data_IF_351725046898
#
_entry.id   IF_351725046898
#
_cell.length_a   1.000
_cell.length_b   1.000
_cell.length_c   1.000
_cell.angle_alpha   90.00
_cell.angle_beta   90.00
_cell.angle_gamma   90.00
#
_symmetry.space_group_name_H-M   'P 1'
#
loop_
_entity.id
_entity.type
_entity.pdbx_description
1 polymer ?
#
# COMPACT_ATOMS: atom_id res chain seq x y z
N UNK A 1 4.17 -50.98 35.06
CA UNK A 1 3.60 -50.31 34.59
C UNK A 1 4.06 -49.35 33.40
N UNK A 2 4.66 -49.74 31.83
CA UNK A 2 5.34 -49.15 31.31
C UNK A 2 4.77 -47.82 30.96
N UNK A 3 5.27 -46.67 30.66
CA UNK A 3 4.98 -45.22 30.06
C UNK A 3 5.31 -45.53 28.33
N UNK A 4 4.26 -45.72 28.00
CA UNK A 4 4.00 -45.64 26.38
C UNK A 4 4.46 -44.19 25.67
N UNK A 5 5.55 -44.32 24.72
CA UNK A 5 5.86 -42.97 24.49
C UNK A 5 5.15 -43.39 23.52
N UNK A 6 4.32 -41.79 22.68
CA UNK A 6 3.76 -41.28 21.54
C UNK A 6 4.93 -40.37 20.83
N UNK A 7 5.42 -41.51 19.90
CA UNK A 7 6.09 -40.88 18.33
C UNK A 7 5.20 -40.55 17.52
N UNK A 8 4.70 -38.43 17.29
CA UNK A 8 4.60 -38.03 16.37
C UNK A 8 5.26 -37.90 15.30
N UNK A 9 4.55 -38.72 14.09
CA UNK A 9 5.00 -38.84 12.64
C UNK A 9 4.43 -37.35 12.45
N UNK A 10 5.66 -37.22 11.96
CA UNK A 10 6.12 -35.37 11.29
C UNK A 10 5.75 -36.20 9.16
N UNK A 11 4.83 -36.06 9.22
CA UNK A 11 4.50 -36.34 7.52
C UNK A 11 4.99 -35.35 6.77
N UNK A 12 6.25 -35.74 6.19
CA UNK A 12 6.60 -34.80 5.10
C UNK A 12 5.76 -34.57 3.96
N UNK A 13 5.88 -32.98 3.28
CA UNK A 13 4.77 -32.59 2.44
C UNK A 13 5.17 -33.12 1.07
N UNK A 14 4.63 -33.86 0.84
CA UNK A 14 4.50 -34.44 -0.91
C UNK A 14 4.86 -33.29 -2.06
N UNK A 15 6.01 -33.76 -2.73
CA UNK A 15 6.55 -32.38 -3.81
C UNK A 15 5.09 -32.38 -4.78
N UNK A 16 4.38 -33.07 -5.00
CA UNK A 16 3.07 -33.19 -5.83
C UNK A 16 1.98 -32.25 -5.27
N UNK A 17 2.15 -31.50 -4.32
CA UNK A 17 1.45 -30.05 -3.72
C UNK A 17 2.30 -29.24 -4.32
N UNK A 18 3.14 -28.70 -4.10
CA UNK A 18 3.73 -27.40 -4.59
C UNK A 18 3.81 -27.60 -6.30
N UNK A 19 3.87 -28.50 -6.90
CA UNK A 19 3.45 -28.07 -8.31
C UNK A 19 2.02 -27.66 -8.50
N UNK A 20 1.28 -28.30 -7.73
CA UNK A 20 -0.51 -27.98 -7.87
C UNK A 20 -0.81 -26.47 -7.85
N UNK A 21 -0.09 -26.08 -6.39
CA UNK A 21 -0.23 -24.60 -5.91
C UNK A 21 -0.05 -23.48 -6.91
N UNK A 22 1.19 -23.83 -7.41
CA UNK A 22 2.01 -22.93 -8.55
C UNK A 22 1.01 -23.27 -9.57
N UNK A 23 0.61 -24.01 -10.14
CA UNK A 23 -0.10 -23.76 -11.53
C UNK A 23 -1.10 -22.87 -11.06
N UNK A 24 -2.17 -23.62 -10.08
CA UNK A 24 -3.01 -22.45 -9.53
C UNK A 24 -3.21 -20.88 -9.39
N UNK A 25 -1.81 -20.54 -8.81
CA UNK A 25 -1.85 -19.60 -8.84
C UNK A 25 -1.25 -18.61 -10.33
N UNK A 26 -0.73 -19.80 -11.02
CA UNK A 26 -0.57 -18.90 -12.17
C UNK A 26 -1.85 -19.17 -13.25
N UNK A 27 -2.83 -19.96 -12.92
CA UNK A 27 -3.78 -19.76 -13.73
C UNK A 27 -4.61 -18.65 -13.44
N UNK A 28 -4.72 -18.36 -12.60
CA UNK A 28 -5.07 -17.00 -11.36
C UNK A 28 -4.80 -16.33 -12.48
N UNK A 29 -3.92 -15.82 -11.84
CA UNK A 29 -2.87 -15.06 -12.87
C UNK A 29 -2.72 -14.43 -14.50
N UNK A 30 -2.84 -15.48 -15.19
CA UNK A 30 -3.38 -15.64 -16.68
C UNK A 30 -4.82 -15.11 -16.92
N UNK A 31 -6.01 -15.37 -15.82
CA UNK A 31 -7.12 -15.36 -16.10
C UNK A 31 -7.46 -13.73 -16.20
N UNK A 32 -6.30 -12.83 -15.13
CA UNK A 32 -6.58 -11.70 -15.31
C UNK A 32 -5.75 -11.00 -16.59
N UNK A 33 -4.66 -11.88 -17.46
CA UNK A 33 -4.09 -11.08 -17.95
C UNK A 33 -4.87 -11.24 -19.42
N UNK A 34 -5.73 -12.32 -20.12
CA UNK A 34 -6.33 -12.55 -20.80
C UNK A 34 -7.23 -11.40 -21.68
N UNK A 35 -7.71 -10.74 -20.77
CA UNK A 35 -8.93 -9.39 -21.28
C UNK A 35 -7.56 -8.41 -21.73
N UNK A 36 -6.94 -8.21 -21.70
CA UNK A 36 -5.84 -6.89 -22.42
C UNK A 36 -5.71 -7.21 -23.94
N UNK A 37 -6.23 -6.66 -24.88
CA UNK A 37 -6.69 -7.07 -26.05
C UNK A 37 -5.06 -6.87 -26.64
N UNK A 38 -4.63 -8.20 -27.37
CA UNK A 38 -3.57 -7.89 -28.19
C UNK A 38 -1.94 -8.29 -28.32
N UNK A 39 -1.92 -8.80 -27.47
CA UNK A 39 -0.16 -9.17 -26.91
C UNK A 39 -0.05 -10.56 -27.05
N UNK A 40 0.67 -11.38 -27.76
CA UNK A 40 0.81 -12.98 -27.91
C UNK A 40 1.21 -13.58 -26.38
N UNK A 41 0.55 -14.40 -26.74
CA UNK A 41 0.82 -15.57 -24.94
C UNK A 41 2.31 -16.00 -24.67
N UNK A 42 3.46 -15.84 -25.57
CA UNK A 42 4.95 -15.71 -25.76
C UNK A 42 5.31 -14.45 -24.46
N UNK A 43 4.78 -13.62 -25.03
CA UNK A 43 5.48 -12.32 -24.75
C UNK A 43 4.57 -11.68 -23.05
N UNK A 44 3.26 -12.52 -23.03
CA UNK A 44 2.27 -11.82 -21.60
C UNK A 44 3.11 -12.75 -20.72
N UNK A 45 3.96 -14.29 -20.63
CA UNK A 45 4.85 -14.89 -19.69
C UNK A 45 6.33 -14.47 -19.41
N UNK A 46 6.73 -13.15 -19.90
CA UNK A 46 7.91 -12.57 -19.55
C UNK A 46 8.25 -11.32 -18.89
N UNK A 47 6.82 -11.21 -18.52
CA UNK A 47 6.88 -10.42 -16.95
C UNK A 47 5.79 -10.00 -15.80
N UNK A 48 6.51 -10.69 -15.18
CA UNK A 48 5.01 -10.92 -13.74
C UNK A 48 5.68 -9.57 -13.26
N UNK A 49 4.73 -8.88 -12.27
CA UNK A 49 5.06 -8.04 -11.35
C UNK A 49 6.21 -7.97 -10.28
N UNK A 50 7.38 -7.03 -10.55
CA UNK A 50 8.47 -6.94 -9.35
C UNK A 50 7.76 -7.99 -7.79
N UNK A 51 6.76 -7.30 -7.63
CA UNK A 51 6.32 -7.86 -6.23
C UNK A 51 5.72 -9.19 -6.16
N UNK A 52 5.86 -10.02 -7.26
CA UNK A 52 5.44 -11.34 -7.49
C UNK A 52 6.36 -12.43 -8.16
N UNK A 53 7.57 -11.76 -8.35
CA UNK A 53 9.01 -12.21 -8.43
C UNK A 53 9.21 -13.26 -7.77
N UNK A 54 10.19 -14.04 -7.89
CA UNK A 54 10.86 -15.30 -6.60
C UNK A 54 12.16 -14.22 -6.51
N UNK A 55 12.58 -14.13 -4.79
CA UNK A 55 13.39 -13.30 -4.79
C UNK A 55 14.66 -14.39 -4.73
N UNK A 56 15.60 -13.92 -5.81
CA UNK A 56 17.27 -14.93 -5.91
C UNK A 56 17.97 -14.75 -4.35
N UNK A 57 17.84 -14.06 -3.74
CA UNK A 57 18.44 -13.77 -2.44
C UNK A 57 18.09 -14.32 -0.89
N UNK A 58 16.70 -15.13 -1.58
CA UNK A 58 15.89 -15.64 -0.44
C UNK A 58 16.88 -17.32 -0.56
N UNK A 59 17.56 -17.47 0.27
CA UNK A 59 18.37 -18.48 0.16
C UNK A 59 16.41 -19.55 1.14
N UNK A 60 16.93 -21.19 1.07
CA UNK A 60 16.12 -22.15 1.88
C UNK A 60 16.08 -21.03 3.12
N UNK A 61 14.89 -20.48 3.18
CA UNK A 61 14.56 -19.90 4.69
C UNK A 61 14.24 -20.95 5.55
N UNK A 62 13.81 -22.30 5.19
CA UNK A 62 13.39 -23.30 5.78
C UNK A 62 14.66 -24.12 6.39
N UNK A 63 15.86 -23.85 6.25
CA UNK A 63 17.17 -24.46 7.12
C UNK A 63 17.62 -23.65 7.83
N UNK A 64 17.29 -22.70 7.82
CA UNK A 64 17.56 -21.19 8.86
C UNK A 64 17.02 -21.10 9.96
N UNK A 65 17.80 -21.11 11.02
CA UNK A 65 17.73 -20.77 12.41
C UNK A 65 16.74 -19.17 12.75
N UNK A 66 16.07 -18.94 13.73
CA UNK A 66 15.35 -17.91 13.63
C UNK A 66 16.23 -16.71 13.53
N UNK A 67 17.63 -16.85 14.06
CA UNK A 67 18.49 -15.54 13.62
C UNK A 67 18.76 -15.31 12.35
N UNK A 68 18.98 -16.55 11.76
CA UNK A 68 19.46 -16.58 10.08
C UNK A 68 18.45 -15.87 9.49
N UNK A 69 16.80 -15.64 9.47
CA UNK A 69 15.37 -15.81 9.17
C UNK A 69 15.44 -14.34 9.58
N UNK A 70 15.52 -14.15 11.00
CA UNK A 70 15.26 -12.68 11.02
C UNK A 70 16.38 -11.20 10.25
N UNK A 71 17.96 -11.94 10.31
CA UNK A 71 18.51 -10.99 9.46
C UNK A 71 18.30 -11.04 8.05
N UNK A 72 18.15 -11.89 7.41
CA UNK A 72 17.31 -11.83 6.16
C UNK A 72 16.78 -11.11 6.02
N UNK A 73 15.64 -10.76 6.88
CA UNK A 73 14.09 -10.13 6.77
C UNK A 73 14.91 -8.50 6.59
N UNK A 74 15.94 -8.57 8.12
CA UNK A 74 16.43 -6.68 8.67
C UNK A 74 17.25 -6.56 7.24
N UNK A 75 18.18 -7.41 6.50
CA UNK A 75 18.51 -6.86 5.19
C UNK A 75 17.96 -6.57 4.50
N UNK A 76 16.70 -7.40 4.14
CA UNK A 76 15.86 -7.28 3.11
C UNK A 76 15.04 -5.34 3.43
N UNK A 77 14.48 -5.24 4.89
CA UNK A 77 14.08 -4.39 5.22
C UNK A 77 15.06 -2.62 5.08
N UNK A 78 16.44 -2.70 5.20
CA UNK A 78 16.82 -2.04 4.96
C UNK A 78 16.75 -1.32 3.84
N UNK A 79 16.93 -2.05 2.17
CA UNK A 79 16.84 -1.42 1.20
C UNK A 79 15.37 -0.52 0.79
N UNK A 80 14.51 -0.39 1.44
CA UNK A 80 13.03 0.12 1.51
C UNK A 80 13.46 1.86 1.76
N UNK A 81 14.24 2.39 3.16
CA UNK A 81 14.42 3.70 2.51
C UNK A 81 15.16 4.13 1.82
N UNK A 82 16.42 3.68 1.41
CA UNK A 82 17.02 3.96 -0.14
C UNK A 82 16.12 3.81 -1.35
N UNK A 83 15.26 2.76 -1.61
CA UNK A 83 14.06 2.88 -2.53
C UNK A 83 13.25 3.93 -2.50
N UNK A 84 12.50 4.65 -1.53
CA UNK A 84 11.86 5.70 -1.35
C UNK A 84 12.69 6.94 -1.69
N UNK A 85 13.67 6.95 -1.32
CA UNK A 85 14.41 7.80 -1.15
C UNK A 85 14.56 8.00 -3.24
N UNK A 86 14.65 7.46 -3.87
CA UNK A 86 14.28 7.59 -4.93
C UNK A 86 13.20 8.11 -6.01
N UNK A 87 11.84 8.26 -4.74
CA UNK A 87 10.63 8.92 -5.21
C UNK A 87 10.57 10.23 -4.77
N UNK A 88 11.62 10.76 -4.51
CA UNK A 88 11.47 11.94 -3.72
C UNK A 88 10.42 13.36 -4.37
N UNK A 89 10.74 13.02 -5.90
CA UNK A 89 10.00 13.86 -6.53
C UNK A 89 9.11 13.90 -6.54
N UNK A 90 8.51 12.74 -7.01
CA UNK A 90 6.75 12.36 -6.49
C UNK A 90 6.44 12.16 -5.75
N UNK A 91 6.55 12.24 -4.62
CA UNK A 91 6.36 12.90 -3.64
C UNK A 91 6.09 13.89 -3.01
N UNK A 92 6.94 14.58 -3.61
CA UNK A 92 6.79 16.52 -3.57
C UNK A 92 5.43 16.58 -4.65
N UNK A 93 5.33 16.30 -5.51
CA UNK A 93 4.10 16.28 -6.38
C UNK A 93 3.22 16.12 -5.99
N UNK A 94 3.09 15.23 -5.55
CA UNK A 94 1.87 14.75 -4.43
C UNK A 94 1.45 15.61 -3.76
N UNK A 95 2.32 15.93 -2.30
CA UNK A 95 2.11 17.32 -1.53
C UNK A 95 1.59 18.45 -2.33
N UNK A 96 2.28 19.09 -3.06
CA UNK A 96 2.09 19.92 -3.55
C UNK A 96 0.33 20.40 -4.32
N UNK A 97 0.26 18.77 -5.36
CA UNK A 97 -1.41 18.97 -5.59
C UNK A 97 -2.37 18.35 -4.31
N UNK A 98 -1.86 17.95 -3.41
CA UNK A 98 -3.08 17.66 -2.17
C UNK A 98 -2.84 19.20 -1.66
N UNK A 99 -2.33 20.00 -1.27
CA UNK A 99 -2.00 21.22 -0.81
C UNK A 99 -3.01 22.16 -1.20
N UNK A 100 -2.88 22.07 -2.81
CA UNK A 100 -3.52 22.72 -3.75
C UNK A 100 -4.94 22.11 -3.39
N UNK A 101 -5.73 21.64 -3.36
CA UNK A 101 -7.26 21.37 -3.55
C UNK A 101 -7.44 21.33 -1.38
N UNK A 102 -6.77 20.09 -0.85
CA UNK A 102 -7.50 21.25 0.45
C UNK A 102 -7.40 22.35 1.05
N UNK A 103 -6.59 23.38 -0.04
CA UNK A 103 -6.81 24.83 0.47
C UNK A 103 -8.20 25.37 -0.43
N UNK A 104 -8.77 24.63 -1.52
CA UNK A 104 -9.96 25.09 -1.91
C UNK A 104 -11.14 24.64 -1.53
N UNK A 105 -10.76 24.17 -0.07
CA UNK A 105 -11.90 23.19 -0.06
C UNK A 105 -11.95 21.96 0.10
N UNK A 106 -11.24 20.89 -0.80
CA UNK A 106 -11.46 19.54 -1.10
C UNK A 106 -11.10 18.35 -0.01
N UNK A 107 -10.91 17.37 -0.15
CA UNK A 107 -10.65 16.37 0.85
C UNK A 107 -9.52 15.57 0.10
N UNK A 108 -8.80 14.82 1.09
CA UNK A 108 -7.94 13.80 0.77
C UNK A 108 -8.35 12.38 1.26
N UNK A 109 -8.58 11.21 0.23
CA UNK A 109 -9.36 9.99 0.31
C UNK A 109 -8.17 9.09 0.00
N UNK A 110 -7.63 8.13 0.41
CA UNK A 110 -6.95 6.59 0.73
C UNK A 110 -7.79 5.31 0.51
N UNK A 111 -7.61 4.69 -0.80
CA UNK A 111 -7.77 3.52 -1.15
C UNK A 111 -7.40 2.67 -1.12
N UNK A 112 -7.75 1.30 -1.26
CA UNK A 112 -7.00 0.40 -1.22
C UNK A 112 -7.23 -1.04 -0.91
N UNK A 113 -6.88 -1.85 -1.19
CA UNK A 113 -6.80 -3.07 -0.65
C UNK A 113 -6.39 -3.64 0.47
N UNK A 114 -6.41 -5.10 1.57
CA UNK A 114 -5.30 -5.69 1.85
C UNK A 114 -4.75 -4.79 3.05
N UNK A 115 -3.36 -4.78 3.20
CA UNK A 115 -2.31 -3.94 3.58
C UNK A 115 -2.51 -2.78 3.44
N UNK A 116 -2.60 -2.66 2.04
CA UNK A 116 -2.36 -1.26 1.71
C UNK A 116 -3.58 -0.56 1.88
N UNK A 117 -4.83 -0.68 2.03
CA UNK A 117 -6.03 -0.04 3.02
C UNK A 117 -5.30 0.44 3.99
N UNK A 118 -5.08 -0.60 5.05
CA UNK A 118 -4.97 -0.64 6.77
C UNK A 118 -4.40 0.33 6.85
N UNK A 119 -3.32 0.62 5.93
CA UNK A 119 -2.11 1.77 5.95
C UNK A 119 -2.88 3.06 5.53
N UNK A 120 -3.55 3.23 5.06
CA UNK A 120 -4.17 4.26 4.43
C UNK A 120 -5.19 4.45 5.42
N UNK A 121 -5.98 3.73 5.76
CA UNK A 121 -6.87 4.24 6.86
C UNK A 121 -6.00 3.87 8.49
N UNK A 122 -5.26 3.61 8.54
CA UNK A 122 -3.88 4.30 9.81
C UNK A 122 -3.18 5.31 9.68
N UNK A 123 -2.96 5.84 8.44
CA UNK A 123 -2.43 7.14 7.96
C UNK A 123 -3.41 8.32 8.51
N UNK A 124 -4.77 8.10 7.96
CA UNK A 124 -6.08 8.73 7.89
C UNK A 124 -6.61 8.94 9.21
N UNK A 125 -6.41 8.14 10.43
CA UNK A 125 -6.96 8.00 11.79
C UNK A 125 -6.09 8.68 12.28
N UNK A 126 -4.96 8.78 12.02
CA UNK A 126 -3.40 9.73 13.10
C UNK A 126 -3.77 11.48 12.87
N UNK A 127 -4.66 11.81 11.45
CA UNK A 127 -4.34 13.23 11.23
C UNK A 127 -5.03 13.90 12.42
N UNK A 128 -6.33 13.73 12.70
CA UNK A 128 -6.62 14.41 13.64
C UNK A 128 -6.59 14.39 15.02
N UNK A 129 -5.89 13.21 15.81
CA UNK A 129 -5.07 13.63 16.87
C UNK A 129 -3.73 13.94 17.23
N UNK A 130 -3.10 14.02 15.95
CA UNK A 130 -1.65 14.50 15.29
C UNK A 130 -1.76 16.15 15.08
N UNK A 131 -2.66 16.39 14.31
CA UNK A 131 -2.73 17.80 13.66
C UNK A 131 -3.91 18.48 13.89
N UNK A 132 -4.83 18.03 14.21
CA UNK A 132 -6.02 18.71 15.15
C UNK A 132 -7.73 19.02 14.09
N UNK A 133 -6.98 18.19 12.50
CA UNK A 133 -7.83 18.02 11.68
C UNK A 133 -9.45 18.08 11.79
N UNK A 134 -10.10 18.28 11.55
CA UNK A 134 -11.48 17.51 10.80
C UNK A 134 -11.29 16.17 10.69
N UNK A 135 -11.98 14.86 11.24
CA UNK A 135 -11.58 13.64 11.54
C UNK A 135 -12.15 13.34 9.12
N UNK A 136 -13.34 14.21 8.94
CA UNK A 136 -13.12 14.25 7.52
C UNK A 136 -12.57 14.88 6.21
N UNK A 137 -11.43 15.30 6.94
CA UNK A 137 -10.38 15.85 5.88
C UNK A 137 -9.75 15.10 5.22
N UNK A 138 -8.98 13.65 5.76
CA UNK A 138 -8.28 12.74 5.42
C UNK A 138 -9.06 11.69 5.90
N UNK A 139 -9.85 11.12 4.70
CA UNK A 139 -10.26 10.01 4.82
C UNK A 139 -10.28 8.43 4.10
N UNK A 140 -10.11 7.42 4.90
CA UNK A 140 -9.17 6.22 4.45
C UNK A 140 -10.46 5.14 4.17
N UNK A 141 -10.59 4.62 3.12
CA UNK A 141 -11.27 3.44 2.56
C UNK A 141 -10.32 2.21 2.17
N UNK A 142 -11.03 0.98 2.41
CA UNK A 142 -10.87 -0.27 2.30
C UNK A 142 -11.15 -1.01 1.57
N UNK A 143 -11.37 -2.09 1.07
CA UNK A 143 -11.76 -2.93 -0.10
C UNK A 143 -12.86 -3.76 1.67
N UNK A 144 -13.94 -4.27 1.26
CA UNK A 144 -14.53 -4.97 2.28
C UNK A 144 -14.79 -4.01 3.50
N UNK A 145 -14.63 -2.73 3.70
CA UNK A 145 -15.17 -2.17 4.86
C UNK A 145 -14.28 -2.35 5.86
N UNK A 146 -14.99 -1.91 7.13
CA UNK A 146 -14.43 -2.01 8.33
C UNK A 146 -14.18 -3.33 9.10
N UNK A 147 -14.96 -4.19 8.41
CA UNK A 147 -14.24 -5.66 8.61
C UNK A 147 -13.08 -5.92 8.16
N UNK A 148 -12.58 -5.21 7.26
CA UNK A 148 -11.15 -5.70 6.00
C UNK A 148 -10.48 -4.88 7.20
N UNK A 149 -10.55 -4.00 8.34
CA UNK A 149 -9.16 -3.44 9.61
C UNK A 149 -8.77 -4.92 9.77
N UNK A 150 -9.91 -5.95 10.44
CA UNK A 150 -9.28 -6.51 11.44
C UNK A 150 -9.47 -8.41 10.41
N UNK A 151 -10.01 -8.34 9.53
CA UNK A 151 -9.83 -10.11 9.40
C UNK A 151 -9.94 -9.97 7.65
N UNK A 152 -9.35 -10.92 7.25
CA UNK A 152 -9.33 -10.52 5.23
C UNK A 152 -10.92 -10.96 4.75
N UNK A 153 -10.85 -10.31 3.41
CA UNK A 153 -12.62 -10.11 3.26
C UNK A 153 -12.43 -11.05 2.17
N UNK A 154 -12.37 -12.37 1.49
CA UNK A 154 -11.85 -12.58 0.26
C UNK A 154 -12.86 -12.15 -0.47
N UNK A 155 -12.44 -12.19 -1.88
CA UNK A 155 -12.80 -11.18 -3.14
C UNK A 155 -13.17 -9.79 -2.98
N UNK A 156 -12.87 -8.77 -1.65
CA UNK A 156 -12.89 -7.89 -2.21
C UNK A 156 -12.29 -7.03 -2.69
N UNK A 157 -10.89 -7.40 -2.60
CA UNK A 157 -10.09 -7.00 -3.51
C UNK A 157 -10.20 -6.59 -5.27
N UNK A 158 -11.05 -7.83 -5.70
CA UNK A 158 -11.39 -8.27 -7.44
C UNK A 158 -12.83 -7.61 -7.75
N UNK A 159 -13.67 -6.46 -6.94
CA UNK A 159 -14.93 -5.98 -7.15
C UNK A 159 -13.98 -4.60 -7.84
N UNK A 160 -14.80 -4.56 -8.89
CA UNK A 160 -13.54 -3.18 -9.49
C UNK A 160 -14.71 -1.83 -9.01
N UNK A 161 -15.91 -2.39 -9.66
CA UNK A 161 -17.14 -1.11 -8.98
C UNK A 161 -17.16 -0.59 -7.65
N UNK A 162 -17.09 -1.58 -6.86
CA UNK A 162 -16.72 -1.34 -5.54
C UNK A 162 -16.14 -0.10 -4.79
N UNK A 163 -14.69 0.15 -5.88
CA UNK A 163 -14.16 1.20 -5.16
C UNK A 163 -14.78 2.88 -5.59
N UNK A 164 -15.00 2.26 -6.27
CA UNK A 164 -15.55 3.81 -6.98
C UNK A 164 -17.33 3.85 -6.03
N UNK A 165 -18.43 2.93 -5.87
CA UNK A 165 -19.26 3.21 -5.01
C UNK A 165 -18.55 3.48 -3.33
N UNK A 166 -17.60 2.93 -2.86
CA UNK A 166 -17.18 3.24 -1.73
C UNK A 166 -16.86 4.69 -1.84
N UNK A 167 -16.17 5.83 -2.50
CA UNK A 167 -16.19 6.78 -2.68
C UNK A 167 -17.57 7.65 -3.12
N UNK A 168 -18.16 6.98 -3.43
CA UNK A 168 -19.53 7.60 -3.94
C UNK A 168 -20.33 7.53 -2.53
N UNK A 169 -20.22 6.92 -1.77
CA UNK A 169 -20.88 6.69 -0.31
C UNK A 169 -20.32 8.00 0.55
N UNK A 170 -19.02 8.01 0.34
CA UNK A 170 -18.40 9.31 1.09
C UNK A 170 -18.65 10.54 0.37
N UNK A 171 -19.11 10.27 -0.52
CA UNK A 171 -19.86 11.80 -1.34
C UNK A 171 -18.65 12.59 -1.78
N UNK A 172 -17.54 11.76 -2.22
CA UNK A 172 -16.40 12.03 -2.65
C UNK A 172 -16.91 12.91 -4.55
N UNK A 173 -15.64 13.82 -4.45
CA UNK A 173 -15.99 14.81 -5.64
C UNK A 173 -14.89 15.41 -6.58
N UNK A 174 -15.14 16.23 -7.44
CA UNK A 174 -14.11 16.72 -8.15
C UNK A 174 -13.61 17.84 -7.41
N UNK A 175 -13.92 18.24 -6.19
CA UNK A 175 -12.83 19.21 -5.68
C UNK A 175 -11.64 18.26 -4.50
N UNK A 176 -12.08 16.96 -4.21
CA UNK A 176 -10.90 15.93 -3.50
C UNK A 176 -9.80 15.52 -4.12
N UNK A 177 -8.98 15.10 -3.50
CA UNK A 177 -7.71 14.26 -4.53
C UNK A 177 -7.63 12.84 -3.73
N UNK A 178 -7.41 11.35 -4.77
CA UNK A 178 -7.50 10.49 -4.25
C UNK A 178 -5.98 9.49 -4.67
N UNK A 179 -5.87 9.71 -3.58
CA UNK A 179 -4.38 8.35 -3.18
C UNK A 179 -4.79 6.69 -3.46
N UNK A 180 -4.62 6.33 -4.56
CA UNK A 180 -4.85 4.85 -4.63
C UNK A 180 -3.54 4.34 -4.30
N UNK A 181 -4.01 3.00 -3.86
CA UNK A 181 -2.78 2.41 -2.84
C UNK A 181 -2.63 0.44 -3.35
N UNK A 182 -1.64 0.19 -3.89
CA UNK A 182 -1.72 -1.04 -4.34
C UNK A 182 -0.39 -1.12 -5.23
N UNK A 183 0.75 -2.36 -4.09
CA UNK A 183 1.56 -2.66 -4.18
C UNK A 183 2.17 -3.66 -5.62
N UNK A 184 1.11 -4.35 -6.15
CA UNK A 184 1.07 -4.85 -7.22
C UNK A 184 1.30 -3.73 -8.12
N UNK A 185 -0.03 -2.81 -8.38
CA UNK A 185 -0.84 -1.90 -8.60
C UNK A 185 -1.50 -2.18 -10.21
N UNK A 186 -1.96 -3.54 -9.69
CA UNK A 186 -3.42 -3.78 -10.32
C UNK A 186 -4.32 -4.46 -9.70
N UNK A 187 -4.51 -4.42 -8.49
CA UNK A 187 -5.98 -4.57 -7.85
C UNK A 187 -6.90 -3.90 -8.59
N UNK A 188 -7.98 -4.47 -8.41
CA UNK A 188 -9.43 -3.93 -9.57
C UNK A 188 -9.98 -2.83 -8.70
N UNK A 189 -10.56 -3.33 -7.29
CA UNK A 189 -10.86 -2.47 -6.46
C UNK A 189 -10.47 -1.20 -6.52
N UNK A 190 -8.88 -1.06 -6.37
CA UNK A 190 -8.11 0.30 -6.69
C UNK A 190 -8.33 1.19 -8.09
N UNK A 191 -7.84 0.06 -8.73
CA UNK A 191 -7.94 0.80 -10.06
C UNK A 191 -9.31 1.43 -10.60
N UNK A 192 -10.39 1.01 -9.96
CA UNK A 192 -12.40 1.07 -10.20
C UNK A 192 -12.37 2.74 -9.07
N UNK A 193 -11.79 2.49 -8.22
CA UNK A 193 -11.68 4.09 -7.34
C UNK A 193 -11.16 4.98 -7.94
N UNK A 194 -9.36 4.77 -8.98
CA UNK A 194 -9.21 5.65 -9.69
C UNK A 194 -10.17 6.19 -10.72
N UNK A 195 -11.18 4.80 -11.65
CA UNK A 195 -11.82 5.36 -12.51
C UNK A 195 -12.97 6.63 -12.38
N UNK A 196 -13.69 5.80 -11.31
CA UNK A 196 -14.43 7.19 -10.82
C UNK A 196 -13.82 8.14 -10.24
N UNK A 197 -13.03 7.90 -9.03
CA UNK A 197 -11.90 9.90 -9.27
C UNK A 197 -12.04 10.50 -10.57
N UNK A 198 -11.30 9.94 -11.32
CA UNK A 198 -11.22 10.72 -12.57
C UNK A 198 -12.39 11.19 -13.49
N UNK A 199 -13.32 10.36 -13.43
CA UNK A 199 -14.87 10.72 -14.10
C UNK A 199 -15.23 11.84 -13.30
N UNK A 200 -15.23 11.83 -11.95
CA UNK A 200 -15.83 12.96 -11.06
C UNK A 200 -14.77 14.06 -11.35
N UNK A 201 -13.65 14.38 -11.78
CA UNK A 201 -12.54 15.61 -12.18
C UNK A 201 -12.00 15.52 -11.32
N UNK A 202 -11.63 14.43 -10.40
CA UNK A 202 -10.83 14.72 -9.01
C UNK A 202 -9.10 14.68 -9.59
N UNK A 203 -8.35 15.28 -8.85
CA UNK A 203 -6.59 14.66 -9.00
C UNK A 203 -6.79 13.11 -8.15
N UNK A 204 -5.59 12.70 -9.17
CA UNK A 204 -5.46 11.36 -8.81
C UNK A 204 -3.88 10.97 -8.69
N UNK A 205 -3.63 10.65 -7.07
CA UNK A 205 -2.36 9.71 -7.15
C UNK A 205 -2.15 8.40 -7.27
N UNK A 206 -1.21 7.67 -7.72
CA UNK A 206 -1.12 6.00 -7.64
C UNK A 206 0.15 5.81 -6.51
N UNK A 207 0.03 4.93 -5.62
CA UNK A 207 1.68 4.08 -4.88
C UNK A 207 1.64 2.71 -5.07
N UNK A 208 2.61 2.28 -5.86
CA UNK A 208 3.02 1.34 -6.07
C UNK A 208 4.72 0.82 -6.15
N UNK A 209 4.64 -0.66 -6.08
CA UNK A 209 5.90 -1.17 -6.16
C UNK A 209 6.48 -1.76 -7.37
N UNK A 210 5.24 -1.33 -8.16
CA UNK A 210 5.57 -1.60 -9.98
C UNK A 210 5.79 -0.58 -10.54
N UNK A 211 6.43 0.01 -11.84
CA UNK A 211 6.39 1.15 -12.27
C UNK A 211 5.59 1.37 -13.21
N UNK A 212 5.87 -0.16 -14.12
CA UNK A 212 4.85 -0.23 -15.53
C UNK A 212 3.79 -1.01 -15.44
N UNK A 213 2.82 -0.23 -14.09
CA UNK A 213 1.50 -0.64 -13.80
C UNK A 213 0.15 -0.11 -14.20
N UNK A 214 -0.63 -0.56 -14.18
CA UNK A 214 -1.70 -0.15 -14.81
C UNK A 214 -2.58 1.12 -13.87
N UNK A 215 -2.03 1.15 -12.70
CA UNK A 215 -2.02 2.30 -11.79
C UNK A 215 -1.31 3.50 -12.14
N UNK A 216 -0.01 3.14 -12.42
CA UNK A 216 0.95 4.25 -12.66
C UNK A 216 0.53 4.51 -14.16
N UNK A 217 -0.08 4.06 -14.96
CA UNK A 217 -0.66 4.49 -16.48
C UNK A 217 -1.78 5.70 -15.89
N UNK A 218 -2.53 5.63 -15.10
CA UNK A 218 -4.40 5.61 -14.55
C UNK A 218 -4.31 6.65 -13.74
N UNK A 219 -2.90 7.38 -13.33
CA UNK A 219 -3.49 8.34 -12.29
C UNK A 219 -2.11 9.86 -12.79
N UNK A 220 -2.57 11.02 -12.24
CA UNK A 220 -2.12 12.07 -12.71
C UNK A 220 -0.43 12.26 -11.78
N UNK A 221 -0.45 11.49 -10.95
CA UNK A 221 1.09 11.50 -9.95
C UNK A 221 1.35 9.84 -9.80
N UNK A 222 2.42 9.10 -10.18
CA UNK A 222 2.31 7.87 -9.95
C UNK A 222 3.89 7.74 -9.22
N UNK A 223 3.78 7.13 -8.17
CA UNK A 223 4.67 7.08 -7.18
C UNK A 223 5.35 5.78 -6.86
N UNK A 224 6.26 4.88 -7.74
CA UNK A 224 6.64 3.87 -7.96
C UNK A 224 7.87 3.42 -7.38
N UNK A 225 7.41 2.67 -6.03
CA UNK A 225 8.24 2.79 -5.18
C UNK A 225 9.02 1.08 -5.12
N UNK A 226 9.75 0.69 -6.14
CA UNK A 226 10.45 -0.59 -6.58
C UNK A 226 11.40 -1.21 -5.28
N UNK A 227 10.75 -1.40 -4.35
CA UNK A 227 11.44 -2.38 -3.19
C UNK A 227 11.87 -3.86 -3.97
N UNK A 228 12.32 -4.13 -5.02
CA UNK A 228 12.53 -5.91 -5.23
C UNK A 228 11.65 -6.91 -4.70
N UNK A 229 11.43 -8.07 -5.02
CA UNK A 229 11.03 -9.24 -4.68
C UNK A 229 10.67 -9.43 -3.06
N UNK A 230 9.93 -9.84 -2.29
CA UNK A 230 9.46 -9.89 -1.51
C UNK A 230 10.39 -11.05 -1.07
N UNK A 231 10.95 -11.54 0.47
CA UNK A 231 11.45 -12.61 1.05
C UNK A 231 10.55 -14.08 1.08
N UNK A 232 9.15 -13.85 0.65
CA UNK A 232 8.56 -14.65 1.06
C UNK A 232 7.71 -13.85 -0.81
N UNK A 233 7.47 -14.44 -1.76
CA UNK A 233 6.98 -14.58 -2.88
C UNK A 233 5.04 -13.76 -2.81
N UNK A 234 4.94 -13.16 -3.55
CA UNK A 234 3.88 -12.40 -3.03
C UNK A 234 3.36 -11.68 -1.81
N UNK A 235 4.03 -11.80 -0.55
CA UNK A 235 3.79 -11.23 0.54
C UNK A 235 4.35 -9.75 0.73
N UNK A 236 3.27 -8.75 -0.34
CA UNK A 236 3.25 -7.29 -0.17
C UNK A 236 3.30 -6.71 1.33
N UNK A 237 2.73 -7.59 2.15
CA UNK A 237 2.73 -6.65 3.47
C UNK A 237 4.02 -6.58 4.17
N UNK A 238 5.42 -7.17 3.65
CA UNK A 238 6.72 -6.55 4.04
C UNK A 238 6.97 -5.99 3.55
N UNK A 239 8.22 -5.46 2.62
CA UNK A 239 8.91 -4.33 2.28
C UNK A 239 7.74 -3.26 1.69
N UNK A 240 6.91 -4.06 0.52
CA UNK A 240 6.35 -3.31 -0.04
C UNK A 240 5.01 -2.35 0.60
N UNK A 241 4.85 -2.98 1.80
CA UNK A 241 3.76 -2.51 3.46
C UNK A 241 4.51 -1.24 3.76
N UNK A 242 5.58 -1.44 3.54
CA UNK A 242 6.81 -0.85 4.99
C UNK A 242 7.29 0.36 4.15
N UNK A 243 7.40 0.49 2.66
CA UNK A 243 7.68 1.78 1.69
C UNK A 243 6.17 2.46 1.46
N UNK A 244 5.09 1.86 1.38
CA UNK A 244 3.83 2.34 1.17
C UNK A 244 3.20 3.32 2.83
N UNK A 245 4.32 2.59 3.67
CA UNK A 245 3.60 3.29 5.20
C UNK A 245 4.29 4.92 4.77
N UNK A 246 5.95 4.53 4.47
CA UNK A 246 6.32 5.67 4.52
C UNK A 246 6.27 6.25 3.71
N UNK A 247 5.43 6.24 2.52
CA UNK A 247 4.83 7.38 1.79
C UNK A 247 3.82 7.72 1.91
N UNK A 248 2.63 7.49 2.73
CA UNK A 248 2.10 7.74 3.27
C UNK A 248 2.21 8.97 3.92
N UNK A 249 3.20 8.57 5.12
CA UNK A 249 3.75 9.85 6.20
C UNK A 249 4.32 10.93 5.82
N UNK A 250 5.11 10.65 5.13
CA UNK A 250 5.34 11.80 3.90
C UNK A 250 4.56 12.82 3.64
N UNK A 251 3.38 12.30 2.68
CA UNK A 251 2.45 12.82 1.85
C UNK A 251 1.56 13.70 3.46
N UNK A 252 1.13 13.21 4.36
CA UNK A 252 -0.06 13.49 5.03
C UNK A 252 1.04 14.55 6.14
N UNK A 253 1.97 14.17 6.41
CA UNK A 253 2.72 15.55 7.40
C UNK A 253 3.62 16.25 6.66
N UNK A 254 3.66 16.67 5.30
CA UNK A 254 4.19 17.39 4.63
C UNK A 254 3.36 18.63 4.52
N UNK A 255 1.85 17.47 3.91
CA UNK A 255 0.71 18.63 3.37
C UNK A 255 0.15 19.27 5.16
N UNK A 256 -0.04 18.70 5.83
CA UNK A 256 -0.12 19.25 7.65
C UNK A 256 0.97 20.31 7.61
N UNK A 257 2.14 20.25 7.75
CA UNK A 257 3.19 20.99 7.87
C UNK A 257 2.65 22.52 6.57
N UNK A 258 2.19 22.12 5.49
CA UNK A 258 2.58 22.97 4.10
C UNK A 258 0.73 23.86 4.84
N UNK A 259 -0.06 23.30 4.88
CA UNK A 259 -1.18 23.93 5.29
C UNK A 259 -1.20 24.87 6.93
N UNK A 260 -0.34 24.92 7.51
CA UNK A 260 0.06 25.28 9.01
C UNK A 260 -0.41 24.38 10.24
N UNK A 261 -0.71 23.62 10.14
CA UNK A 261 -1.27 22.37 11.01
C UNK A 261 -0.05 21.95 12.18
N UNK A 262 0.93 22.16 12.18
CA UNK A 262 2.13 22.18 13.28
C UNK A 262 2.52 23.62 13.74
N UNK A 263 2.70 23.32 14.83
CA UNK A 263 3.58 24.62 15.68
C UNK A 263 5.18 24.68 15.16
N UNK A 264 5.50 26.00 15.39
CA UNK A 264 6.65 26.10 15.22
C UNK A 264 7.18 27.25 16.47
N UNK A 265 7.81 26.65 17.79
CA UNK A 265 7.88 26.89 18.63
C UNK A 265 9.58 28.09 18.59
N UNK A 266 9.90 28.98 18.25
CA UNK A 266 11.19 29.66 18.03
C UNK A 266 11.75 30.46 19.93
N UNK A 267 10.71 30.01 20.55
CA UNK A 267 10.74 30.59 21.52
C UNK A 267 11.86 29.70 22.57
N UNK A 268 12.21 28.50 22.43
CA UNK A 268 13.91 28.16 22.89
C UNK A 268 14.81 27.81 21.97
N UNK A 269 16.05 28.49 22.83
CA UNK A 269 17.09 28.72 22.13
C UNK A 269 17.44 27.50 22.03
N UNK A 270 16.93 25.85 21.71
CA UNK A 270 17.37 24.57 21.23
C UNK A 270 16.35 24.33 19.78
N UNK A 271 17.00 23.22 18.88
CA UNK A 271 17.13 23.25 17.62
C UNK A 271 15.67 23.12 17.64
N UNK A 272 14.88 23.66 16.57
CA UNK A 272 13.18 23.72 15.87
C UNK A 272 12.68 22.63 15.96
N UNK A 273 12.08 22.49 16.80
CA UNK A 273 11.03 21.55 17.13
C UNK A 273 9.53 21.99 16.40
N UNK A 274 9.29 20.50 15.32
CA UNK A 274 7.78 20.55 14.92
C UNK A 274 6.61 20.15 16.01
N UNK A 275 5.90 20.78 16.67
CA UNK A 275 5.05 20.06 17.45
C UNK A 275 3.70 19.99 16.94
N UNK A 276 2.81 18.92 17.49
CA UNK A 276 1.63 18.34 17.17
C UNK A 276 0.85 19.63 17.67
N UNK A 277 -0.26 19.84 16.84
CA UNK A 277 -1.27 20.66 17.43
C UNK A 277 -2.59 19.87 18.26
N UNK A 278 -2.09 18.86 18.63
CA UNK A 278 -3.25 17.82 19.33
C UNK A 278 -3.56 18.63 20.65
N UNK A 279 -4.90 18.87 20.26
CA UNK A 279 -5.88 19.27 21.03
C UNK A 279 -5.62 18.78 22.82
N UNK A 280 -4.92 19.53 23.76
CA UNK A 280 -5.47 18.53 24.87
C UNK A 280 -3.96 18.25 25.49
N UNK A 281 -2.66 18.04 24.93
CA UNK A 281 -1.66 18.40 25.65
C UNK A 281 -1.00 19.26 26.47
N UNK A 282 -1.15 20.40 26.21
CA UNK A 282 -0.68 21.78 26.43
C UNK A 282 -1.84 22.36 27.57
N UNK A 283 -2.37 21.57 28.66
CA UNK A 283 -2.75 22.21 30.04
C UNK A 283 -1.37 21.95 31.04
#
# INVERSE_FOLDING_TARGET
MPRQCLSFFIAQPQAGLRRTANRMRQSILLFWYEEAEGVSDSEKLEKLPVTEEGNPQAADLSVLDSMGIVSAMNAADALVAPAVSRTLGEISRAVDLVVARLRLGGRLFYAGAGTSGRLGVLDASECPPTFGTDPELVVGIIAGGDRALRSAVEGAEDDHLQGGFDLDAHGFSAADTLVAIAASGMTPYTLGAVDYARSAGASTIGISCNPDSPLAAAVDVSIAVVVGPELIAGSTRLKAGTAQKMVLNMISTAVMIRLGKTYWSGLFKNPMRYLSLSVGQWR
#
